data_IF_583221256508
#
_entry.id   IF_583221256508
#
_cell.length_a   1.000
_cell.length_b   1.000
_cell.length_c   1.000
_cell.angle_alpha   90.00
_cell.angle_beta   90.00
_cell.angle_gamma   90.00
#
_symmetry.space_group_name_H-M   'P 1'
#
loop_
_entity.id
_entity.type
_entity.pdbx_description
1 polymer ?
#
# COMPACT_ATOMS: atom_id res chain seq x y z
N UNK A 1 6.55 4.20 -38.78
CA UNK A 1 6.01 3.32 -37.90
C UNK A 1 7.17 3.40 -36.80
N UNK A 2 6.40 3.64 -35.89
CA UNK A 2 6.91 3.98 -34.48
C UNK A 2 7.12 2.23 -33.99
N UNK A 3 8.12 2.04 -33.11
CA UNK A 3 8.70 0.72 -33.11
C UNK A 3 7.82 0.62 -31.72
N UNK A 4 7.21 -0.97 -30.93
CA UNK A 4 6.90 -1.12 -30.16
C UNK A 4 7.82 -1.60 -29.31
N UNK A 5 7.76 -1.21 -27.96
CA UNK A 5 9.03 -1.28 -27.50
C UNK A 5 8.65 -2.94 -27.01
N UNK A 6 10.05 -3.84 -26.39
CA UNK A 6 10.19 -4.19 -26.22
C UNK A 6 9.50 -4.98 -24.68
N UNK A 7 9.26 -6.05 -24.31
CA UNK A 7 9.41 -6.35 -22.57
C UNK A 7 9.90 -5.38 -21.48
N UNK A 8 11.42 -5.85 -21.80
CA UNK A 8 12.61 -5.63 -21.35
C UNK A 8 13.24 -3.92 -21.08
N UNK A 9 12.49 -3.04 -22.15
CA UNK A 9 12.80 -1.94 -22.55
C UNK A 9 11.95 -1.21 -21.72
N UNK A 10 10.62 -1.65 -21.56
CA UNK A 10 9.54 -1.57 -20.96
C UNK A 10 10.21 -1.17 -18.96
N UNK A 11 10.56 -2.37 -18.62
CA UNK A 11 10.35 -3.14 -17.14
C UNK A 11 12.06 -2.16 -17.07
N UNK A 12 12.95 -1.78 -17.77
CA UNK A 12 13.85 -0.89 -17.67
C UNK A 12 13.65 0.64 -17.28
N UNK A 13 12.50 1.06 -18.03
CA UNK A 13 12.53 2.68 -18.22
C UNK A 13 11.02 2.69 -17.05
N UNK A 14 10.69 1.67 -16.42
CA UNK A 14 9.60 1.67 -15.27
C UNK A 14 10.91 1.60 -13.91
N UNK A 15 11.67 0.64 -14.02
CA UNK A 15 12.93 0.72 -12.92
C UNK A 15 12.91 1.74 -12.42
N UNK A 16 13.13 2.81 -12.96
CA UNK A 16 13.87 4.21 -12.34
C UNK A 16 12.56 5.18 -11.81
N UNK A 17 11.58 4.93 -11.78
CA UNK A 17 10.14 5.28 -11.87
C UNK A 17 10.31 5.11 -9.98
N UNK A 18 10.38 6.63 -8.95
CA UNK A 18 9.98 6.32 -7.90
C UNK A 18 8.60 6.32 -7.64
N UNK A 19 7.92 5.29 -6.60
CA UNK A 19 6.38 4.30 -6.63
C UNK A 19 5.66 5.96 -6.32
N UNK A 20 6.21 7.11 -5.33
CA UNK A 20 6.07 8.65 -5.41
C UNK A 20 4.99 8.98 -6.32
N UNK A 21 5.61 8.90 -7.38
CA UNK A 21 5.14 9.45 -8.60
C UNK A 21 3.66 8.63 -9.33
N UNK A 22 3.30 7.60 -8.91
CA UNK A 22 1.58 7.01 -8.74
C UNK A 22 1.07 7.81 -8.00
N UNK A 23 1.02 8.67 -7.04
CA UNK A 23 0.22 8.80 -6.08
C UNK A 23 -0.99 9.93 -6.24
N UNK A 24 -0.54 10.53 -7.66
CA UNK A 24 -2.08 11.28 -8.34
C UNK A 24 -2.69 10.91 -8.92
N UNK A 25 -2.44 9.10 -9.18
CA UNK A 25 -3.08 8.75 -10.42
C UNK A 25 -4.30 7.97 -8.87
N UNK A 26 -3.53 7.56 -7.98
CA UNK A 26 -4.94 6.87 -6.90
C UNK A 26 -5.30 8.21 -6.20
N UNK A 27 -5.29 9.50 -5.87
CA UNK A 27 -5.65 10.77 -6.31
C UNK A 27 -6.81 10.99 -6.77
N UNK A 28 -6.98 10.60 -8.17
CA UNK A 28 -7.82 11.16 -9.30
C UNK A 28 -8.48 10.16 -9.00
N UNK A 29 -8.60 8.57 -8.93
CA UNK A 29 -9.21 7.66 -8.92
C UNK A 29 -10.40 8.28 -7.55
N UNK A 30 -10.01 8.20 -6.44
CA UNK A 30 -10.59 8.43 -5.55
C UNK A 30 -11.56 10.17 -5.62
N UNK A 31 -11.28 11.07 -6.43
CA UNK A 31 -11.29 12.55 -6.87
C UNK A 31 -12.56 11.78 -7.56
N UNK A 32 -12.66 11.05 -8.80
CA UNK A 32 -13.67 11.09 -9.80
C UNK A 32 -14.60 9.83 -9.06
N UNK A 33 -14.28 9.08 -8.12
CA UNK A 33 -15.77 8.26 -7.57
C UNK A 33 -16.31 9.87 -6.72
N UNK A 34 -15.73 10.54 -6.12
CA UNK A 34 -16.58 11.16 -5.08
C UNK A 34 -16.99 12.75 -6.08
N UNK A 35 -17.12 12.98 -7.41
CA UNK A 35 -17.33 13.93 -8.52
C UNK A 35 -18.58 12.42 -9.13
N UNK A 36 -18.70 11.97 -8.87
CA UNK A 36 -19.79 10.35 -9.42
C UNK A 36 -20.63 10.59 -8.88
N UNK A 37 -20.51 10.74 -7.11
CA UNK A 37 -21.29 10.21 -5.83
C UNK A 37 -20.94 9.02 -5.53
N UNK A 38 -20.04 7.89 -6.15
CA UNK A 38 -19.85 6.41 -6.30
C UNK A 38 -19.30 6.47 -4.44
N UNK A 39 -19.07 7.54 -3.97
CA UNK A 39 -18.03 7.56 -2.47
C UNK A 39 -19.36 6.93 -1.57
N UNK A 40 -20.37 7.38 -2.04
CA UNK A 40 -21.63 7.35 -0.93
C UNK A 40 -21.94 5.94 -0.59
N UNK A 41 -21.26 4.92 -1.75
CA UNK A 41 -21.55 3.43 -1.33
C UNK A 41 -20.59 2.83 -0.48
N UNK A 42 -19.56 3.37 -0.09
CA UNK A 42 -18.39 3.59 0.61
C UNK A 42 -18.65 3.93 2.36
N UNK A 43 -19.64 4.89 2.25
CA UNK A 43 -19.86 5.42 3.40
C UNK A 43 -20.60 4.72 4.26
N UNK A 44 -20.34 4.74 5.77
CA UNK A 44 -20.73 3.57 6.83
C UNK A 44 -20.85 4.69 8.20
N UNK A 45 -21.19 4.00 9.30
CA UNK A 45 -20.87 4.90 10.52
C UNK A 45 -21.75 6.13 10.74
N UNK A 46 -22.31 6.63 10.04
CA UNK A 46 -22.64 8.11 9.88
C UNK A 46 -21.97 8.59 9.12
N UNK A 47 -21.76 8.66 7.51
CA UNK A 47 -21.05 8.82 6.62
C UNK A 47 -19.47 8.57 6.93
N UNK A 48 -18.91 8.11 7.27
CA UNK A 48 -17.38 7.69 7.33
C UNK A 48 -17.10 6.42 6.45
N UNK A 49 -15.87 6.60 5.83
CA UNK A 49 -15.71 5.79 5.09
C UNK A 49 -14.37 4.87 6.27
N UNK A 50 -14.79 3.53 5.56
CA UNK A 50 -13.51 2.45 6.22
C UNK A 50 -12.19 2.12 5.46
N UNK A 51 -10.95 2.57 6.22
CA UNK A 51 -9.99 2.36 5.42
C UNK A 51 -8.89 1.19 6.10
N UNK A 52 -8.88 -0.35 5.03
CA UNK A 52 -8.02 -1.28 5.47
C UNK A 52 -6.85 -0.95 5.73
N UNK A 53 -6.05 -1.24 6.80
CA UNK A 53 -4.40 -1.14 6.31
C UNK A 53 -4.10 -2.71 6.76
N UNK A 54 -3.72 -3.31 5.41
CA UNK A 54 -3.15 -4.96 5.91
C UNK A 54 -1.93 -5.34 5.05
N UNK A 55 -1.00 -5.82 5.78
CA UNK A 55 0.52 -5.88 5.07
C UNK A 55 0.41 -7.27 4.06
N UNK A 56 0.51 -6.99 2.89
CA UNK A 56 1.02 -7.77 1.70
C UNK A 56 2.25 -8.17 1.18
N UNK A 57 1.96 -8.99 0.94
CA UNK A 57 3.77 -9.66 0.07
C UNK A 57 3.21 -9.88 -1.50
N UNK A 58 3.64 -8.97 -2.18
CA UNK A 58 3.68 -9.54 -3.43
C UNK A 58 4.96 -10.00 -4.46
N UNK A 59 6.09 -10.26 -3.87
CA UNK A 59 7.01 -11.07 -4.26
C UNK A 59 7.65 -11.92 -3.27
N UNK A 60 7.92 -13.20 -3.59
CA UNK A 60 9.33 -14.37 -3.08
C UNK A 60 9.87 -15.07 -4.05
N UNK A 61 10.95 -14.97 -3.53
CA UNK A 61 12.09 -16.28 -4.11
C UNK A 61 12.76 -16.95 -3.43
N UNK A 62 13.53 -18.15 -4.03
CA UNK A 62 14.71 -18.51 -3.29
C UNK A 62 15.92 -18.63 -3.51
N UNK A 63 15.51 -17.73 -5.18
CA UNK A 63 16.54 -18.10 -5.90
C UNK A 63 16.62 -16.30 -6.44
N UNK A 64 15.95 -15.53 -6.46
CA UNK A 64 16.19 -14.19 -7.11
C UNK A 64 16.11 -13.05 -5.93
N UNK A 65 16.89 -12.32 -5.93
CA UNK A 65 17.12 -11.27 -4.70
C UNK A 65 17.63 -9.84 -5.39
N UNK A 66 17.21 -8.68 -4.73
CA UNK A 66 17.24 -7.60 -5.14
C UNK A 66 18.04 -6.89 -3.86
N UNK A 67 18.93 -5.63 -3.55
CA UNK A 67 19.21 -5.20 -2.43
C UNK A 67 18.35 -5.13 -1.53
N UNK A 68 16.96 -4.08 -2.35
CA UNK A 68 15.86 -3.82 -1.80
C UNK A 68 14.63 -4.89 -0.78
N UNK A 69 15.44 -6.03 -1.03
CA UNK A 69 14.57 -7.19 -0.79
C UNK A 69 14.74 -7.62 1.18
N UNK A 70 13.33 -7.90 1.44
CA UNK A 70 13.92 -8.48 2.61
C UNK A 70 13.87 -9.84 2.65
N UNK A 71 14.36 -10.41 3.68
CA UNK A 71 15.07 -11.67 3.74
C UNK A 71 14.57 -12.34 5.27
N UNK A 72 14.19 -14.05 5.23
CA UNK A 72 13.54 -14.52 6.04
C UNK A 72 14.00 -16.01 6.40
N UNK A 73 14.63 -16.75 7.21
CA UNK A 73 15.04 -18.11 7.08
C UNK A 73 14.02 -18.81 7.46
N UNK A 74 13.50 -19.57 6.21
CA UNK A 74 12.38 -20.76 6.70
C UNK A 74 12.89 -22.26 7.05
N UNK A 75 11.64 -22.67 7.88
CA UNK A 75 12.28 -24.12 8.58
C UNK A 75 13.22 -25.14 8.01
N UNK A 76 13.16 -25.17 7.08
CA UNK A 76 13.98 -26.15 5.72
C UNK A 76 15.21 -25.18 5.70
N UNK A 77 15.82 -23.91 6.41
CA UNK A 77 17.01 -23.95 6.31
C UNK A 77 17.15 -22.82 5.54
N UNK A 78 16.35 -22.87 4.65
CA UNK A 78 17.13 -21.61 3.33
C UNK A 78 16.39 -20.28 3.18
N UNK A 79 17.33 -19.15 2.94
CA UNK A 79 16.58 -17.97 2.59
C UNK A 79 16.13 -17.69 1.83
N UNK A 80 14.60 -16.90 1.90
CA UNK A 80 13.40 -16.54 1.42
C UNK A 80 13.94 -15.30 1.05
N UNK A 81 14.45 -14.35 -0.08
CA UNK A 81 13.70 -13.11 -0.70
C UNK A 81 12.53 -12.74 -0.39
N UNK A 82 11.75 -12.00 0.21
CA UNK A 82 11.01 -11.13 -0.61
C UNK A 82 10.34 -9.48 -0.39
N UNK A 83 9.31 -9.53 -1.19
CA UNK A 83 9.20 -7.57 -1.27
C UNK A 83 7.63 -7.81 -0.60
N UNK A 84 6.85 -6.91 0.83
CA UNK A 84 5.97 -6.70 0.98
C UNK A 84 5.67 -5.00 0.54
N UNK A 85 4.54 -5.10 1.10
CA UNK A 85 3.71 -3.71 1.23
C UNK A 85 2.99 -3.25 2.32
N UNK A 86 2.79 -2.07 3.21
CA UNK A 86 1.13 -2.00 3.34
C UNK A 86 -0.04 -1.40 2.28
N UNK A 87 -0.97 -2.50 2.26
CA UNK A 87 -2.06 -1.87 1.18
C UNK A 87 -3.18 -1.29 1.88
N UNK A 88 -3.53 0.04 1.32
CA UNK A 88 -4.20 0.98 1.61
C UNK A 88 -5.36 1.03 0.79
N UNK A 89 -6.74 0.21 1.40
CA UNK A 89 -7.96 0.09 1.12
C UNK A 89 -9.39 0.68 1.55
N UNK A 90 -9.93 1.37 0.91
CA UNK A 90 -11.10 1.89 1.15
C UNK A 90 -12.12 0.82 1.14
N UNK A 91 -12.87 0.16 2.02
CA UNK A 91 -13.75 -0.82 1.84
C UNK A 91 -15.13 -0.55 2.37
N UNK A 92 -16.44 -1.19 2.27
CA UNK A 92 -17.80 -0.89 2.74
C UNK A 92 -18.17 -2.34 2.77
N UNK A 93 -18.72 -3.22 3.88
CA UNK A 93 -19.69 -4.08 4.06
C UNK A 93 -20.50 -4.44 3.65
N UNK A 94 -20.53 -5.35 2.73
CA UNK A 94 -21.52 -6.15 1.71
C UNK A 94 -21.42 -5.48 0.14
N UNK A 95 -20.24 -4.84 -0.09
CA UNK A 95 -19.76 -4.10 -0.97
C UNK A 95 -18.82 -5.09 -1.45
N UNK A 96 -19.12 -5.44 -2.98
CA UNK A 96 -17.84 -6.40 -3.69
C UNK A 96 -16.75 -5.39 -4.11
N UNK A 97 -16.54 -4.65 -4.11
CA UNK A 97 -15.37 -3.37 -4.59
C UNK A 97 -14.62 -2.59 -3.48
N UNK A 98 -13.31 -2.73 -3.95
CA UNK A 98 -12.76 -2.05 -2.62
C UNK A 98 -12.17 -0.81 -3.80
N UNK A 99 -11.71 0.72 -3.41
CA UNK A 99 -10.74 1.30 -3.56
C UNK A 99 -9.28 1.61 -3.18
N UNK A 100 -8.16 1.29 -3.72
CA UNK A 100 -7.35 1.28 -3.48
C UNK A 100 -6.65 2.28 -3.04
N UNK A 101 -5.58 2.44 -2.13
CA UNK A 101 -5.03 4.45 -1.84
C UNK A 101 -3.51 3.64 -2.03
N UNK A 102 -2.83 4.82 -2.06
CA UNK A 102 -0.94 4.94 -2.39
C UNK A 102 -1.04 3.59 -1.37
N UNK A 103 -0.12 2.93 -1.61
CA UNK A 103 0.82 1.13 -0.34
C UNK A 103 1.77 2.18 -0.40
N UNK A 104 2.29 1.79 1.05
CA UNK A 104 3.18 1.97 1.58
C UNK A 104 4.56 0.75 1.67
N UNK A 105 5.73 0.63 1.03
CA UNK A 105 6.70 -0.29 0.26
C UNK A 105 7.20 -0.40 1.63
N UNK A 106 7.76 -1.44 2.45
CA UNK A 106 8.05 -2.18 3.31
C UNK A 106 9.98 -3.03 3.13
N UNK A 107 10.43 -1.92 3.08
CA UNK A 107 11.84 -2.05 2.85
C UNK A 107 13.14 -2.58 3.77
N UNK A 108 14.09 -3.13 3.51
CA UNK A 108 15.54 -2.80 4.19
C UNK A 108 15.10 -1.21 4.76
N UNK A 109 15.31 -0.02 6.39
CA UNK A 109 15.91 0.70 6.44
C UNK A 109 17.44 0.99 6.80
N UNK A 110 17.85 1.47 6.19
CA UNK A 110 19.31 1.87 6.27
C UNK A 110 19.55 2.52 7.59
N UNK A 111 20.78 1.34 8.11
CA UNK A 111 21.74 1.34 9.34
C UNK A 111 20.76 0.73 10.52
N UNK A 112 19.21 0.15 10.26
CA UNK A 112 18.85 0.03 11.00
C UNK A 112 18.86 -1.92 11.45
N UNK A 113 19.04 -2.41 12.76
CA UNK A 113 19.41 -3.78 13.04
C UNK A 113 17.93 -4.99 12.51
N UNK A 114 16.77 -4.16 12.46
CA UNK A 114 16.16 -5.10 12.25
C UNK A 114 15.42 -4.58 11.07
N UNK A 115 14.70 -5.83 10.17
CA UNK A 115 13.78 -5.28 9.32
C UNK A 115 12.86 -4.75 9.95
N UNK A 116 11.99 -3.46 8.95
CA UNK A 116 11.18 -3.06 8.53
C UNK A 116 9.61 -4.02 8.97
N UNK A 117 8.69 -3.24 9.62
CA UNK A 117 7.84 -4.07 10.16
C UNK A 117 5.89 -3.45 8.90
N UNK A 118 5.27 -4.08 8.90
CA UNK A 118 4.02 -3.68 8.85
C UNK A 118 3.18 -2.44 9.80
N UNK A 119 3.95 -2.26 11.15
CA UNK A 119 3.82 -1.35 12.22
C UNK A 119 3.92 -0.01 11.50
N UNK A 120 5.70 -0.95 11.47
CA UNK A 120 5.82 1.14 11.16
C UNK A 120 5.65 1.37 9.94
N UNK A 121 5.57 0.96 8.79
CA UNK A 121 4.94 1.18 7.25
C UNK A 121 3.07 1.70 7.86
N UNK A 122 2.34 1.03 9.05
CA UNK A 122 1.27 1.98 9.04
C UNK A 122 1.16 3.22 9.29
N UNK A 123 2.19 3.44 10.42
CA UNK A 123 2.82 4.80 11.10
C UNK A 123 3.02 5.87 10.08
N UNK A 124 3.89 5.15 9.08
CA UNK A 124 4.25 6.16 8.29
C UNK A 124 3.28 6.63 7.07
N UNK A 125 2.68 5.56 6.93
CA UNK A 125 1.27 6.16 5.85
C UNK A 125 0.45 6.63 6.22
N UNK A 126 0.26 6.60 8.10
CA UNK A 126 -0.93 7.68 8.86
C UNK A 126 -0.42 8.78 8.70
N UNK A 127 1.10 9.28 8.84
CA UNK A 127 1.55 10.37 8.75
C UNK A 127 1.23 10.83 7.62
N UNK A 128 1.77 10.62 6.20
CA UNK A 128 1.75 10.65 5.48
C UNK A 128 0.80 11.35 4.60
N UNK A 129 -0.42 10.51 4.81
CA UNK A 129 -1.44 10.15 4.34
C UNK A 129 -2.93 10.74 5.50
N UNK A 130 -2.81 10.84 6.43
CA UNK A 130 -3.80 10.63 6.76
C UNK A 130 -4.59 12.56 6.81
N UNK A 131 -3.84 13.48 5.96
CA UNK A 131 -4.70 14.71 5.67
C UNK A 131 -5.25 14.73 4.38
N UNK A 132 -4.51 13.97 3.29
CA UNK A 132 -5.28 13.41 2.17
C UNK A 132 -6.68 12.98 1.99
N UNK A 133 -7.07 11.82 3.33
CA UNK A 133 -8.06 11.22 3.16
C UNK A 133 -8.99 11.80 4.63
N UNK A 134 -8.79 13.03 4.82
CA UNK A 134 -9.52 13.71 6.29
C UNK A 134 -11.11 13.50 5.60
N UNK A 135 -11.24 14.34 4.59
CA UNK A 135 -12.20 14.69 4.08
C UNK A 135 -13.50 13.48 3.88
N UNK A 136 -12.90 11.96 3.89
CA UNK A 136 -13.33 11.30 4.14
C UNK A 136 -14.16 10.24 5.42
N UNK A 137 -13.85 11.46 6.37
CA UNK A 137 -13.84 10.66 8.14
C UNK A 137 -13.62 9.69 8.08
N UNK A 138 -12.06 8.77 8.21
CA UNK A 138 -11.85 7.58 8.18
C UNK A 138 -11.97 7.13 9.44
N UNK A 139 -12.41 5.64 9.46
CA UNK A 139 -11.78 4.47 10.34
C UNK A 139 -10.86 3.89 10.24
N UNK A 140 -10.24 3.29 10.49
CA UNK A 140 -8.99 2.48 10.26
C UNK A 140 -9.10 1.15 10.63
N UNK A 141 -9.13 0.03 9.88
CA UNK A 141 -9.38 -1.24 10.52
C UNK A 141 -7.85 -2.01 10.13
N UNK A 142 -7.17 -2.66 10.67
CA UNK A 142 -6.09 -3.27 11.11
C UNK A 142 -5.82 -4.49 11.41
N UNK A 143 -5.17 -5.72 10.63
CA UNK A 143 -5.80 -6.78 10.75
C UNK A 143 -4.80 -7.36 11.75
N UNK A 144 -3.74 -6.48 12.07
CA UNK A 144 -2.16 -7.08 13.55
C UNK A 144 -2.97 -6.22 14.57
N UNK A 145 -3.87 -5.34 15.07
CA UNK A 145 -4.02 -5.26 16.43
C UNK A 145 -3.46 -3.38 16.21
N UNK A 146 -3.34 -3.06 15.19
CA UNK A 146 -3.22 -1.07 14.87
C UNK A 146 -4.24 -0.72 15.21
N UNK A 147 -4.73 -0.26 16.57
CA UNK A 147 -5.50 -0.09 17.12
C UNK A 147 -5.53 1.46 16.73
N UNK A 148 -6.69 1.84 16.42
CA UNK A 148 -7.03 3.27 15.63
C UNK A 148 -6.66 4.44 17.47
N UNK A 149 -6.00 5.13 17.34
CA UNK A 149 -5.70 5.79 18.16
C UNK A 149 -6.25 6.90 17.57
N UNK A 150 -7.53 7.65 18.11
CA UNK A 150 -7.81 8.94 17.66
C UNK A 150 -6.55 9.75 17.48
N UNK A 151 -6.64 10.43 16.15
CA UNK A 151 -5.96 11.44 15.66
C UNK A 151 -6.78 12.72 16.49
N UNK A 152 -5.90 14.01 17.09
CA UNK A 152 -6.31 14.75 17.64
C UNK A 152 -7.42 15.51 16.95
#
# INVERSE_FOLDING_TARGET
MAKIPTDNHIRSMLDSVHPSHLQSSFDQVVAALREKGGMNEFQRLGGRALIALDGTEYFCSYKLGCPHCLTRKRSNGKTEFYHSMLAATIVAPGHNMAVPLMPEFIAKQDGAEKQDCERNAAKRWLTTHCERVKALRPVYLGVSGILCKRLP
#
